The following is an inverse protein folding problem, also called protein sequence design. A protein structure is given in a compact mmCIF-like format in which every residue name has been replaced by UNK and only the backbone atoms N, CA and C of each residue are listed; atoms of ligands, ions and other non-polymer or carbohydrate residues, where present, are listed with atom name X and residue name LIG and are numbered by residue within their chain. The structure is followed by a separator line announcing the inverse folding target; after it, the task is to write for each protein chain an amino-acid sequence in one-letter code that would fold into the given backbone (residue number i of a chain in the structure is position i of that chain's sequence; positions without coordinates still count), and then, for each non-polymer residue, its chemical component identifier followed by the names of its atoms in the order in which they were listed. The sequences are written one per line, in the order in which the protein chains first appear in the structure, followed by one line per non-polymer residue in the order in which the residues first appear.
data_IF_790991120175
#
_entry.id   IF_790991120175
#
_cell.length_a   1.000
_cell.length_b   1.000
_cell.length_c   1.000
_cell.angle_alpha   90.00
_cell.angle_beta   90.00
_cell.angle_gamma   90.00
#
_symmetry.space_group_name_H-M   'P 1'
#
loop_
_entity.id
_entity.type
_entity.pdbx_description
1 polymer ?
#
# COMPACT_ATOMS: atom_id res chain seq x y z
N UNK A 1 10.83 -3.64 -10.00
CA UNK A 1 9.48 -2.73 -9.98
C UNK A 1 8.86 -3.46 -10.86
N UNK A 2 8.04 -4.24 -10.33
CA UNK A 2 7.08 -4.99 -10.90
C UNK A 2 5.43 -4.87 -10.17
N UNK A 3 5.40 -4.27 -9.47
CA UNK A 3 3.71 -4.26 -9.19
C UNK A 3 3.32 -2.73 -9.12
N UNK A 4 2.10 -2.63 -10.05
CA UNK A 4 2.14 -1.18 -10.23
C UNK A 4 2.76 0.20 -10.71
N UNK A 5 4.05 -0.29 -11.52
CA UNK A 5 4.92 0.41 -11.66
C UNK A 5 5.00 0.73 -13.49
N UNK A 6 5.07 2.24 -13.32
CA UNK A 6 5.41 2.92 -14.99
C UNK A 6 6.10 1.96 -15.56
N UNK A 7 7.39 1.64 -15.53
CA UNK A 7 8.24 0.96 -16.40
C UNK A 7 7.63 -0.50 -16.73
N UNK A 8 6.28 -0.97 -16.31
CA UNK A 8 5.92 -1.75 -17.51
C UNK A 8 5.45 -1.04 -19.19
N UNK A 9 4.91 -0.11 -18.82
CA UNK A 9 4.62 0.63 -19.93
C UNK A 9 6.50 1.08 -20.67
N UNK A 10 7.05 1.45 -20.05
CA UNK A 10 7.93 1.89 -20.66
C UNK A 10 9.04 0.79 -21.24
N UNK A 11 8.86 -0.46 -20.64
CA UNK A 11 9.74 -2.07 -21.26
C UNK A 11 9.03 -2.25 -22.73
N UNK A 12 7.86 -2.16 -22.30
CA UNK A 12 7.15 -2.61 -23.71
C UNK A 12 7.42 -1.83 -25.43
N UNK A 13 7.30 -0.58 -24.60
CA UNK A 13 8.08 0.19 -26.29
C UNK A 13 9.20 0.57 -26.37
N UNK A 14 10.06 0.01 -25.04
CA UNK A 14 11.83 -0.21 -25.57
C UNK A 14 11.88 -1.49 -25.94
N UNK A 15 11.01 -2.59 -25.93
CA UNK A 15 11.70 -3.83 -26.37
C UNK A 15 11.20 -4.12 -27.75
N UNK A 16 9.81 -3.27 -28.33
CA UNK A 16 9.10 -2.98 -29.76
C UNK A 16 10.20 -2.19 -30.16
N UNK A 17 10.64 -1.60 -29.80
CA UNK A 17 11.78 -0.59 -30.73
C UNK A 17 13.22 -1.41 -30.66
N UNK A 18 13.35 -2.94 -30.35
CA UNK A 18 14.54 -3.24 -30.18
C UNK A 18 15.94 -3.17 -29.17
N UNK A 19 15.20 -2.56 -28.23
CA UNK A 19 16.44 -1.89 -27.39
C UNK A 19 16.19 -3.66 -26.12
N UNK A 20 17.23 -3.84 -25.50
CA UNK A 20 17.24 -4.44 -24.52
C UNK A 20 17.07 -4.41 -23.04
N UNK A 21 16.10 -4.88 -22.42
CA UNK A 21 15.34 -4.49 -20.98
C UNK A 21 15.64 -5.48 -20.26
N UNK A 22 16.24 -5.15 -18.79
CA UNK A 22 16.09 -5.87 -17.58
C UNK A 22 15.66 -5.13 -16.11
N UNK A 23 14.70 -6.21 -15.63
CA UNK A 23 14.24 -5.88 -14.18
C UNK A 23 15.30 -6.12 -13.03
N UNK A 24 16.23 -5.16 -12.52
CA UNK A 24 16.80 -5.55 -11.26
C UNK A 24 15.45 -5.57 -9.58
N UNK A 25 15.90 -6.78 -8.84
CA UNK A 25 15.34 -7.11 -7.94
C UNK A 25 15.07 -5.52 -6.64
N UNK A 26 13.71 -5.61 -6.04
CA UNK A 26 14.22 -4.53 -4.77
C UNK A 26 12.98 -5.52 -4.08
N UNK A 27 13.22 -4.02 -3.23
CA UNK A 27 12.54 -4.07 -1.84
C UNK A 27 11.01 -3.59 -2.14
N UNK A 28 10.14 -4.21 -2.15
CA UNK A 28 8.91 -3.20 -2.74
C UNK A 28 8.02 -2.77 -1.03
N UNK A 29 7.67 -1.46 -1.55
CA UNK A 29 7.19 -0.47 -0.48
C UNK A 29 6.54 -1.12 0.37
N UNK A 30 5.65 -1.86 0.60
CA UNK A 30 4.18 -2.45 1.52
C UNK A 30 5.15 -3.60 2.38
N UNK A 31 6.25 -4.43 1.80
CA UNK A 31 7.58 -4.71 2.85
C UNK A 31 8.31 -3.78 3.59
N UNK A 32 8.94 -2.66 2.78
CA UNK A 32 9.33 -1.79 3.98
C UNK A 32 8.67 -1.02 5.03
N UNK A 33 7.32 -1.11 4.42
CA UNK A 33 6.26 -0.30 5.46
C UNK A 33 5.80 -1.15 6.90
N UNK A 34 5.69 -2.60 6.00
CA UNK A 34 5.61 -3.86 7.30
C UNK A 34 6.60 -3.73 8.36
N UNK A 35 8.01 -3.86 7.39
CA UNK A 35 9.07 -3.53 8.42
C UNK A 35 9.50 -2.83 9.49
N UNK A 36 8.87 -1.28 9.15
CA UNK A 36 8.83 -0.04 9.86
C UNK A 36 7.83 -0.18 10.92
N UNK A 37 6.71 -0.66 10.85
CA UNK A 37 5.67 -0.97 11.78
C UNK A 37 5.96 -2.29 13.06
N UNK A 38 7.27 -2.97 12.55
CA UNK A 38 7.39 -4.05 13.21
C UNK A 38 6.65 -5.16 13.44
N UNK A 39 5.82 -5.53 11.85
CA UNK A 39 4.74 -6.32 12.19
C UNK A 39 4.83 -7.08 10.69
N UNK A 40 5.16 -8.91 10.58
CA UNK A 40 4.80 -9.45 9.53
C UNK A 40 4.07 -9.13 8.75
N UNK A 41 4.00 -9.20 7.32
CA UNK A 41 2.61 -9.11 6.48
C UNK A 41 1.70 -10.33 6.49
N UNK A 42 2.26 -11.45 7.14
CA UNK A 42 1.18 -12.18 7.27
C UNK A 42 0.92 -13.17 8.22
N UNK A 43 0.28 -13.75 8.96
CA UNK A 43 0.22 -13.96 10.46
C UNK A 43 0.05 -15.82 10.38
N UNK A 44 0.98 -16.53 9.38
CA UNK A 44 1.36 -17.33 9.20
C UNK A 44 1.84 -17.90 7.89
N UNK A 45 1.99 -19.32 7.67
CA UNK A 45 2.61 -19.78 6.30
C UNK A 45 1.52 -20.22 5.30
N UNK A 46 0.28 -19.97 5.75
CA UNK A 46 -1.19 -20.58 4.98
C UNK A 46 -1.64 -19.53 4.84
N UNK A 47 -1.18 -17.80 5.18
CA UNK A 47 -2.25 -16.97 5.56
C UNK A 47 -2.06 -15.82 4.53
N UNK A 48 -3.14 -15.70 3.52
CA UNK A 48 -3.67 -15.43 2.05
C UNK A 48 -2.89 -13.51 2.17
N UNK A 49 -2.20 -13.11 1.15
CA UNK A 49 -1.90 -11.67 0.96
C UNK A 49 -2.70 -11.22 -0.11
N UNK A 50 -3.39 -9.99 0.20
CA UNK A 50 -4.17 -9.36 -1.08
C UNK A 50 -3.30 -7.79 -1.33
N UNK A 51 -3.15 -7.14 -2.52
CA UNK A 51 -2.81 -6.01 -3.09
C UNK A 51 -3.25 -5.99 -3.62
N UNK A 52 -3.71 -4.46 -3.94
CA UNK A 52 -5.07 -3.77 -4.50
C UNK A 52 -4.42 -2.22 -4.16
N UNK A 53 -5.07 -1.81 -5.56
CA UNK A 53 -5.11 -0.29 -5.80
C UNK A 53 -6.18 0.69 -4.76
N UNK A 54 -5.92 1.24 -3.70
CA UNK A 54 -6.55 1.80 -2.67
C UNK A 54 -8.12 2.22 -3.44
N UNK A 55 -8.46 2.62 -4.92
CA UNK A 55 -9.59 2.30 -5.63
C UNK A 55 -10.20 1.16 -5.47
N UNK A 56 -9.77 0.41 -5.16
CA UNK A 56 -10.22 -1.36 -5.16
C UNK A 56 -10.21 -2.11 -3.56
N UNK A 57 -10.34 -1.03 -3.08
CA UNK A 57 -10.32 -1.29 -1.40
C UNK A 57 -11.85 -2.11 -0.84
N UNK A 58 -12.85 -1.68 -1.26
CA UNK A 58 -14.08 -2.17 -0.83
C UNK A 58 -13.93 -3.86 -1.58
N UNK A 59 -13.88 -4.08 -2.46
CA UNK A 59 -13.04 -5.56 -3.38
C UNK A 59 -12.71 -6.31 -2.81
N UNK A 60 -11.06 -5.55 -2.06
CA UNK A 60 -9.76 -6.49 -0.92
C UNK A 60 -10.05 -6.69 -0.11
N UNK A 61 -10.86 -5.91 0.71
CA UNK A 61 -11.47 -6.28 2.45
C UNK A 61 -12.30 -7.00 2.41
N UNK A 62 -13.13 -7.67 1.39
CA UNK A 62 -13.76 -8.94 1.34
C UNK A 62 -13.07 -10.04 1.05
N UNK A 63 -11.79 -10.16 0.79
CA UNK A 63 -10.75 -11.36 0.58
C UNK A 63 -10.30 -11.39 1.52
N UNK A 64 -9.83 -12.83 2.22
CA UNK A 64 -9.36 -13.57 3.20
C UNK A 64 -8.08 -12.69 3.49
N UNK A 65 -7.75 -12.76 4.72
CA UNK A 65 -5.80 -12.72 5.05
C UNK A 65 -5.81 -10.82 5.35
N UNK A 66 -4.50 -10.83 5.02
CA UNK A 66 -3.70 -9.23 5.13
C UNK A 66 -4.20 -8.39 3.74
N UNK A 67 -4.47 -7.21 3.93
CA UNK A 67 -4.38 -6.36 2.86
C UNK A 67 -3.91 -5.26 2.72
N UNK A 68 -2.89 -5.18 1.35
CA UNK A 68 -2.09 -4.14 1.47
C UNK A 68 -3.00 -3.28 0.25
N UNK A 69 -3.02 -1.74 0.32
CA UNK A 69 -3.28 -1.17 -0.61
C UNK A 69 -2.86 0.18 -1.04
N UNK A 70 -2.49 0.01 -1.72
CA UNK A 70 -1.49 0.99 -2.79
C UNK A 70 -2.03 2.42 -3.36
N UNK A 71 -1.02 2.87 -3.90
CA UNK A 71 -1.74 4.37 -4.48
C UNK A 71 -3.21 4.87 -3.75
N UNK A 72 -2.79 4.66 -2.25
CA UNK A 72 -3.77 5.50 -1.46
C UNK A 72 -4.03 6.91 -2.10
N UNK A 73 -2.70 7.94 -2.04
CA UNK A 73 -2.80 9.27 -1.58
C UNK A 73 -3.92 10.29 -1.73
N UNK A 74 -4.41 10.89 -2.59
CA UNK A 74 -5.70 11.31 -3.11
C UNK A 74 -7.13 10.63 -2.70
N UNK A 75 -6.85 9.70 -2.67
CA UNK A 75 -8.19 8.39 -2.24
C UNK A 75 -8.48 8.35 -0.29
N UNK A 76 -7.23 8.77 -0.19
CA UNK A 76 -6.84 8.51 1.64
C UNK A 76 -8.70 8.63 2.57
N UNK A 77 -9.20 10.00 2.11
CA UNK A 77 -10.27 10.38 2.59
C UNK A 77 -11.21 9.09 2.55
N UNK A 78 -11.51 9.19 0.96
CA UNK A 78 -12.86 8.09 0.77
C UNK A 78 -11.87 6.69 1.29
N UNK A 79 -10.44 6.33 1.28
CA UNK A 79 -10.24 5.05 1.57
C UNK A 79 -10.77 4.67 3.43
N UNK A 80 -10.39 5.71 4.32
CA UNK A 80 -10.70 5.79 5.54
C UNK A 80 -11.88 5.76 5.79
N UNK A 81 -13.13 6.24 5.12
CA UNK A 81 -14.37 6.24 5.10
C UNK A 81 -14.90 4.12 5.01
N UNK A 82 -14.23 3.90 3.74
CA UNK A 82 -14.31 2.60 3.57
C UNK A 82 -13.55 1.66 4.61
N UNK A 83 -12.55 1.68 5.30
CA UNK A 83 -11.97 1.08 6.34
C UNK A 83 -13.31 1.48 7.27
N UNK A 84 -13.43 2.21 7.69
CA UNK A 84 -14.43 2.71 9.03
C UNK A 84 -16.16 2.02 8.84
N UNK A 85 -16.35 1.61 7.12
CA UNK A 85 -18.03 0.97 6.77
C UNK A 85 -17.39 -0.61 7.10
N UNK A 86 -16.47 -1.18 6.63
CA UNK A 86 -16.10 -2.22 7.32
C UNK A 86 -15.55 -2.74 8.70
N UNK A 87 -15.29 -1.76 9.48
CA UNK A 87 -15.04 -2.25 10.94
C UNK A 87 -13.07 -2.09 11.29
N UNK A 88 -12.62 -1.60 9.66
CA UNK A 88 -11.45 -2.34 9.42
C UNK A 88 -10.45 -1.28 10.57
N UNK A 89 -10.79 0.13 10.73
CA UNK A 89 -10.06 0.70 11.34
C UNK A 89 -8.68 0.42 12.51
N UNK A 90 -8.99 0.09 13.22
CA UNK A 90 -8.50 -0.88 14.44
C UNK A 90 -7.45 -1.92 14.15
N UNK A 91 -7.48 -2.23 12.64
CA UNK A 91 -6.23 -3.54 12.33
C UNK A 91 -5.93 -2.71 10.95
N UNK A 92 -6.44 -1.46 10.95
CA UNK A 92 -5.33 -0.73 9.49
C UNK A 92 -4.09 -0.19 10.41
N UNK A 93 -3.01 0.10 9.63
CA UNK A 93 -1.70 0.92 10.04
C UNK A 93 -1.54 1.71 8.44
N UNK A 94 -1.26 2.58 8.50
CA UNK A 94 -0.43 3.60 7.77
C UNK A 94 0.81 3.89 7.63
N UNK A 95 1.67 3.70 6.60
CA UNK A 95 2.51 4.44 6.57
C UNK A 95 2.96 5.48 5.09
N UNK A 96 3.41 6.66 5.12
CA UNK A 96 3.52 7.64 4.08
C UNK A 96 5.03 7.94 3.85
N UNK A 97 5.39 7.97 3.03
CA UNK A 97 6.90 8.54 2.62
C UNK A 97 8.10 7.41 3.46
N UNK A 98 7.73 6.43 3.11
CA UNK A 98 8.79 4.86 4.16
C UNK A 98 10.14 4.96 3.55
N UNK A 99 10.88 5.69 4.61
CA UNK A 99 12.18 6.09 4.51
C UNK A 99 12.71 6.79 4.32
N UNK A 100 11.91 8.15 4.08
CA UNK A 100 11.76 9.52 3.53
C UNK A 100 12.53 10.35 4.94
N UNK A 101 12.63 11.63 4.66
CA UNK A 101 12.26 12.58 5.72
C UNK A 101 11.24 12.77 6.14
N UNK A 102 10.55 12.66 5.28
CA UNK A 102 8.99 12.80 5.90
C UNK A 102 7.91 11.77 6.03
N UNK A 103 8.79 10.87 6.70
CA UNK A 103 7.90 9.90 7.06
C UNK A 103 6.94 10.12 7.94
N UNK A 104 5.91 9.17 7.57
CA UNK A 104 5.34 9.24 8.99
C UNK A 104 4.19 7.84 9.05
N UNK A 105 4.12 7.63 10.46
CA UNK A 105 3.71 6.16 10.87
C UNK A 105 2.04 6.32 11.38
N UNK A 106 1.39 5.95 11.62
CA UNK A 106 -0.30 5.61 12.04
C UNK A 106 -0.14 4.28 12.12
N UNK A 107 0.29 3.40 13.23
CA UNK A 107 -0.23 1.88 13.39
C UNK A 107 -1.57 1.95 13.53
N UNK A 108 -2.60 2.38 14.22
CA UNK A 108 -4.15 1.95 14.47
C UNK A 108 -4.40 3.48 14.17
N UNK A 109 -5.57 3.10 12.41
CA UNK A 109 -6.12 4.43 12.71
C UNK A 109 -7.61 4.62 13.21
N UNK A 110 -7.89 3.94 13.57
CA UNK A 110 -9.11 4.26 15.10
C UNK A 110 -8.43 5.09 15.91
N UNK A 111 -7.23 5.47 16.22
CA UNK A 111 -6.79 5.81 17.16
C UNK A 111 -6.13 7.35 17.12
N UNK A 112 -5.56 7.43 15.73
CA UNK A 112 -4.85 8.75 14.73
C UNK A 112 -5.05 8.18 13.37
N UNK A 113 -5.64 9.73 12.94
CA UNK A 113 -6.53 9.81 11.35
C UNK A 113 -4.96 10.72 10.81
N UNK A 114 -5.03 10.15 9.65
CA UNK A 114 -3.90 11.54 9.29
C UNK A 114 -4.45 12.66 8.68
N UNK A 115 -3.76 13.88 8.51
CA UNK A 115 -4.39 14.53 8.20
C UNK A 115 -5.82 14.52 6.85
N UNK A 116 -6.62 15.11 6.85
CA UNK A 116 -7.32 14.98 5.57
C UNK A 116 -7.08 16.03 4.74
N UNK A 117 -6.09 17.03 4.10
CA UNK A 117 -5.95 17.67 3.69
C UNK A 117 -5.33 16.92 2.43
N UNK A 118 -4.82 16.42 2.10
CA UNK A 118 -4.31 15.46 1.14
C UNK A 118 -3.12 15.72 0.65
N UNK A 119 -2.26 17.34 1.61
CA UNK A 119 -1.36 17.57 1.07
C UNK A 119 0.05 16.60 1.61
N UNK A 120 0.10 15.85 2.86
CA UNK A 120 0.72 15.04 3.46
C UNK A 120 0.99 13.75 3.05
N UNK A 121 -0.28 13.01 2.71
CA UNK A 121 -0.48 11.91 2.68
C UNK A 121 -0.49 11.16 0.95
N UNK A 122 0.65 11.56 0.82
CA UNK A 122 1.01 11.94 -0.72
C UNK A 122 1.17 10.43 -1.52
N UNK A 123 2.13 10.43 -3.01
CA UNK A 123 2.04 9.41 -3.74
C UNK A 123 2.25 8.11 -2.99
N UNK A 124 3.12 8.44 -2.31
CA UNK A 124 3.90 7.12 -1.05
C UNK A 124 3.30 6.62 0.50
N UNK A 125 1.75 6.47 0.04
CA UNK A 125 1.13 6.19 0.97
C UNK A 125 0.50 4.65 1.07
N UNK A 126 0.94 3.82 1.93
CA UNK A 126 1.16 2.82 1.94
C UNK A 126 0.15 2.03 3.35
N UNK A 127 -1.00 1.41 3.09
CA UNK A 127 -1.72 1.11 3.96
C UNK A 127 -1.88 -0.53 4.20
N UNK A 128 -2.27 -1.29 5.28
CA UNK A 128 -1.60 -2.09 5.70
C UNK A 128 -3.03 -2.97 6.62
N UNK A 129 -4.01 -3.98 6.34
CA UNK A 129 -4.91 -4.17 6.70
C UNK A 129 -4.90 -5.24 7.43
N UNK A 130 -4.58 -5.82 8.31
CA UNK A 130 -4.77 -7.19 9.02
C UNK A 130 -6.03 -7.76 9.21
N UNK A 131 -5.65 -9.39 9.60
CA UNK A 131 -7.38 -9.74 9.12
C UNK A 131 -7.59 -9.80 10.87
#
# INVERSE_FOLDING_TARGET
MSIYATFGYLQEILQAQGYATAMAAGVPSFCAAAARLNQPLTGGMDAPLTIAPGSRADEALDAPGTKVLMKTGRQLPALLDTLDAHGALSRSALVCSCGLPDETIFPDLSTARPPQDGSKAGYFATVLVKE
#
